data_IF_688424889898
#
_entry.id   IF_688424889898
#
_cell.length_a   1.000
_cell.length_b   1.000
_cell.length_c   1.000
_cell.angle_alpha   90.00
_cell.angle_beta   90.00
_cell.angle_gamma   90.00
#
_symmetry.space_group_name_H-M   'P 1'
#
loop_
_entity.id
_entity.type
_entity.pdbx_description
1 polymer ?
#
# COMPACT_ATOMS: atom_id res chain seq x y z
N UNK A 1 -24.37 -15.91 21.88
CA UNK A 1 -23.70 -16.73 20.69
C UNK A 1 -22.40 -18.17 21.21
N UNK A 2 -22.69 -18.90 20.36
CA UNK A 2 -22.32 -19.85 21.07
C UNK A 2 -20.61 -19.79 20.67
N UNK A 3 -19.50 -20.82 21.49
CA UNK A 3 -18.33 -20.90 21.72
C UNK A 3 -17.96 -20.82 20.09
N UNK A 4 -18.55 -21.35 19.02
CA UNK A 4 -18.33 -21.52 17.52
C UNK A 4 -18.11 -20.17 16.87
N UNK A 5 -19.49 -19.51 16.96
CA UNK A 5 -19.61 -18.41 16.48
C UNK A 5 -18.62 -17.10 17.05
N UNK A 6 -18.40 -17.29 18.31
CA UNK A 6 -17.40 -16.66 18.84
C UNK A 6 -16.24 -16.58 18.36
N UNK A 7 -15.70 -17.81 18.19
CA UNK A 7 -14.83 -17.96 17.71
C UNK A 7 -14.30 -17.52 15.89
N UNK A 8 -15.53 -17.47 15.14
CA UNK A 8 -15.26 -16.73 13.87
C UNK A 8 -15.74 -15.49 14.20
N UNK A 9 -15.96 -14.76 14.74
CA UNK A 9 -16.02 -13.10 14.91
C UNK A 9 -14.70 -12.44 15.36
N UNK A 10 -13.96 -13.10 16.10
CA UNK A 10 -12.48 -13.14 16.47
C UNK A 10 -11.88 -13.09 15.38
N UNK A 11 -11.48 -14.37 14.93
CA UNK A 11 -10.97 -14.85 13.80
C UNK A 11 -11.41 -13.85 12.89
N UNK A 12 -12.21 -13.19 12.58
CA UNK A 12 -12.17 -12.50 11.59
C UNK A 12 -11.44 -11.26 11.38
N UNK A 13 -11.80 -10.48 13.33
CA UNK A 13 -11.32 -9.60 13.69
C UNK A 13 -10.12 -9.34 13.54
N UNK A 14 -9.50 -10.67 13.85
CA UNK A 14 -7.84 -10.67 13.99
C UNK A 14 -7.31 -10.70 12.40
N UNK A 15 -7.99 -11.06 11.21
CA UNK A 15 -7.22 -11.12 10.18
C UNK A 15 -7.86 -9.75 9.50
N UNK A 16 -8.67 -9.01 9.81
CA UNK A 16 -9.71 -7.71 9.43
C UNK A 16 -8.45 -6.57 9.70
N UNK A 17 -7.77 -6.41 11.07
CA UNK A 17 -6.72 -5.44 11.26
C UNK A 17 -5.63 -5.58 11.27
N UNK A 18 -5.04 -7.25 10.77
CA UNK A 18 -3.72 -7.67 10.05
C UNK A 18 -3.54 -6.74 8.47
N UNK A 19 -4.98 -6.93 7.92
CA UNK A 19 -5.22 -6.52 6.43
C UNK A 19 -5.38 -5.01 6.88
N UNK A 20 -6.03 -4.44 7.13
CA UNK A 20 -5.72 -2.97 7.45
C UNK A 20 -4.73 -2.85 8.09
N UNK A 21 -3.62 -3.14 9.01
CA UNK A 21 -1.95 -2.78 9.11
C UNK A 21 -1.56 -2.94 8.03
N UNK A 22 -1.33 -4.08 6.96
CA UNK A 22 -0.88 -4.23 6.15
C UNK A 22 -1.19 -2.75 5.10
N UNK A 23 -2.28 -2.71 4.60
CA UNK A 23 -3.00 -1.72 4.07
C UNK A 23 -1.89 -0.35 4.15
N UNK A 24 -2.62 0.18 5.41
CA UNK A 24 -1.66 1.40 6.05
C UNK A 24 -0.83 1.68 6.56
N UNK A 25 0.01 0.60 6.83
CA UNK A 25 1.54 0.64 7.18
C UNK A 25 2.52 0.90 5.65
N UNK A 26 2.07 1.13 4.37
CA UNK A 26 2.74 0.94 3.69
C UNK A 26 3.14 2.52 3.61
N UNK A 27 4.66 2.93 3.17
CA UNK A 27 4.90 4.32 2.79
C UNK A 27 4.62 4.26 1.37
N UNK A 28 4.95 5.75 0.70
CA UNK A 28 4.87 6.13 -0.36
C UNK A 28 6.23 5.06 -1.02
N UNK A 29 6.11 4.64 -2.34
CA UNK A 29 7.37 3.80 -3.08
C UNK A 29 8.54 4.36 -3.57
N UNK A 30 9.57 4.07 -2.60
CA UNK A 30 10.43 4.10 -2.74
C UNK A 30 11.19 4.45 -4.47
N UNK A 31 11.64 5.72 -4.81
CA UNK A 31 12.46 5.66 -5.90
C UNK A 31 13.46 4.77 -6.84
N UNK A 32 13.32 3.94 -7.96
CA UNK A 32 14.93 3.27 -8.63
C UNK A 32 15.65 4.26 -8.55
N UNK A 33 16.91 3.62 -8.13
CA UNK A 33 18.13 4.42 -8.01
C UNK A 33 18.46 5.28 -9.20
N UNK A 34 18.37 4.85 -10.09
CA UNK A 34 18.62 5.27 -11.25
C UNK A 34 18.14 6.85 -11.94
N UNK A 35 16.27 6.86 -11.44
CA UNK A 35 15.05 7.77 -11.18
C UNK A 35 16.07 8.75 -10.22
N UNK A 36 16.40 8.55 -9.18
CA UNK A 36 17.12 9.15 -7.97
C UNK A 36 17.99 10.49 -8.07
N UNK A 37 19.35 9.45 -9.42
CA UNK A 37 20.59 10.12 -9.67
C UNK A 37 20.22 11.24 -10.39
N UNK A 38 18.60 10.94 -11.52
CA UNK A 38 18.67 11.78 -12.15
C UNK A 38 17.91 13.12 -12.05
N UNK A 39 16.62 12.52 -10.97
CA UNK A 39 16.13 13.78 -10.01
C UNK A 39 17.32 14.89 -9.27
N UNK A 40 17.78 14.07 -8.61
CA UNK A 40 19.09 15.21 -8.00
C UNK A 40 19.62 15.75 -8.61
N UNK A 41 20.27 15.20 -9.78
CA UNK A 41 21.10 15.98 -10.85
C UNK A 41 20.37 16.56 -11.67
N UNK A 42 19.01 17.01 -11.36
CA UNK A 42 18.32 18.19 -12.10
C UNK A 42 17.75 19.32 -10.49
N UNK A 43 17.60 18.54 -9.70
CA UNK A 43 17.54 19.53 -8.37
C UNK A 43 18.83 20.52 -7.96
N UNK A 44 19.92 19.81 -8.63
CA UNK A 44 21.43 20.38 -8.30
C UNK A 44 21.27 21.70 -9.52
N UNK A 45 21.02 21.50 -10.56
CA UNK A 45 21.06 22.88 -11.34
C UNK A 45 19.77 23.57 -11.11
N UNK A 46 18.58 23.70 -10.41
CA UNK A 46 17.36 24.38 -9.60
C UNK A 46 18.60 24.63 -8.67
N UNK A 47 19.79 24.83 -7.88
CA UNK A 47 19.82 24.96 -6.84
C UNK A 47 18.74 24.79 -5.30
N UNK A 48 18.64 23.33 -5.36
CA UNK A 48 17.02 23.23 -4.76
C UNK A 48 18.08 22.90 -3.08
N UNK A 49 17.35 23.04 -2.42
CA UNK A 49 17.82 22.60 -0.74
C UNK A 49 18.28 21.15 -0.57
N UNK A 50 18.86 20.72 0.28
CA UNK A 50 18.73 19.38 1.03
C UNK A 50 17.38 18.91 0.92
N UNK A 51 16.78 19.24 1.95
CA UNK A 51 15.62 18.79 2.33
C UNK A 51 14.58 18.32 0.78
N UNK A 52 15.25 18.72 -0.29
CA UNK A 52 14.36 18.70 -1.58
C UNK A 52 14.55 17.97 -2.61
N UNK A 53 16.20 17.94 -2.36
CA UNK A 53 17.14 16.89 -2.88
C UNK A 53 16.55 15.16 -1.96
N UNK A 54 16.13 15.15 -0.74
CA UNK A 54 16.05 13.90 -0.68
C UNK A 54 14.61 13.56 -0.69
N UNK A 55 13.52 14.09 -1.20
CA UNK A 55 12.33 14.14 -2.11
C UNK A 55 12.23 13.28 -3.09
N UNK A 56 14.05 13.17 -3.48
CA UNK A 56 14.02 12.60 -4.69
C UNK A 56 14.14 10.67 -4.56
N UNK A 57 13.97 10.75 -3.55
CA UNK A 57 13.99 9.05 -2.97
C UNK A 57 11.98 8.52 -2.89
N UNK A 58 11.45 9.64 -3.73
CA UNK A 58 9.87 9.16 -3.18
C UNK A 58 9.86 8.83 -4.65
N UNK A 59 9.25 7.83 -5.52
CA UNK A 59 8.96 7.92 -6.82
C UNK A 59 7.87 8.29 -7.31
N UNK A 60 6.99 9.10 -6.73
CA UNK A 60 6.33 9.67 -7.15
C UNK A 60 6.66 11.55 -7.33
N UNK A 61 7.65 11.56 -6.46
CA UNK A 61 8.35 13.50 -6.82
C UNK A 61 9.24 12.80 -7.58
N UNK A 62 10.71 12.11 -7.64
CA UNK A 62 11.66 11.95 -8.95
C UNK A 62 10.78 11.83 -9.61
N UNK A 63 9.58 10.74 -10.11
CA UNK A 63 9.15 10.91 -11.20
C UNK A 63 8.52 12.31 -12.05
N UNK A 64 8.02 13.17 -11.10
CA UNK A 64 7.44 14.05 -11.21
C UNK A 64 8.61 15.50 -11.77
N UNK A 65 9.27 15.26 -11.06
CA UNK A 65 10.90 15.94 -11.94
C UNK A 65 11.54 15.54 -12.73
N UNK A 66 11.85 14.33 -13.55
CA UNK A 66 12.55 13.68 -14.12
C UNK A 66 11.40 13.21 -15.58
N UNK A 67 10.13 13.36 -15.45
CA UNK A 67 9.41 12.63 -16.01
C UNK A 67 9.27 13.58 -17.23
N UNK A 68 10.19 13.74 -18.70
CA UNK A 68 9.80 14.19 -19.83
C UNK A 68 9.00 13.24 -20.57
N UNK A 69 8.95 12.37 -20.86
CA UNK A 69 8.10 11.67 -21.46
C UNK A 69 7.51 10.40 -21.03
N UNK A 70 5.93 10.15 -21.87
CA UNK A 70 5.17 9.65 -20.86
C UNK A 70 5.29 7.83 -20.92
N UNK A 71 6.49 7.45 -21.76
CA UNK A 71 6.85 5.95 -21.23
C UNK A 71 7.47 5.73 -19.87
N UNK A 72 8.14 6.77 -19.65
CA UNK A 72 8.78 6.96 -18.31
C UNK A 72 7.70 7.10 -17.14
N UNK A 73 6.86 7.73 -16.94
CA UNK A 73 5.71 8.01 -16.42
C UNK A 73 4.82 6.08 -16.39
N UNK A 74 4.66 5.56 -17.38
CA UNK A 74 4.20 4.28 -17.59
C UNK A 74 5.33 3.66 -16.75
N UNK A 75 6.17 3.32 -16.91
CA UNK A 75 7.20 2.50 -15.98
C UNK A 75 7.02 2.85 -14.52
N UNK A 76 6.94 4.09 -14.15
CA UNK A 76 7.00 4.26 -12.85
C UNK A 76 5.52 3.97 -12.24
N UNK A 77 4.92 3.84 -12.92
CA UNK A 77 3.16 3.37 -12.59
C UNK A 77 3.05 1.77 -12.64
N UNK A 78 3.65 1.37 -13.68
CA UNK A 78 3.86 -0.07 -13.85
C UNK A 78 4.64 -0.45 -12.84
N UNK A 79 5.52 -0.22 -11.84
CA UNK A 79 6.67 -0.46 -10.72
C UNK A 79 6.29 -0.59 -9.49
N UNK A 80 5.39 1.05 -9.37
CA UNK A 80 4.75 1.05 -7.90
C UNK A 80 3.46 -0.16 -8.19
N UNK A 81 2.73 -0.30 -9.31
CA UNK A 81 1.95 -1.70 -9.40
C UNK A 81 2.47 -2.96 -9.37
N UNK A 82 3.40 -3.10 -9.41
CA UNK A 82 4.19 -4.62 -9.11
C UNK A 82 4.31 -5.09 -7.71
N UNK A 83 4.85 -3.91 -7.57
CA UNK A 83 4.61 -4.03 -5.68
C UNK A 83 3.43 -3.31 -5.06
N UNK A 84 2.67 -2.88 -5.37
CA UNK A 84 1.31 -2.87 -4.98
C UNK A 84 0.62 -4.02 -5.23
N UNK A 85 0.75 -4.67 -6.25
CA UNK A 85 -0.22 -6.07 -6.48
C UNK A 85 -0.12 -6.87 -5.38
N UNK A 86 1.60 -7.03 -5.06
CA UNK A 86 1.31 -8.06 -3.75
C UNK A 86 0.93 -7.84 -2.53
N UNK A 87 1.31 -6.33 -1.85
CA UNK A 87 0.79 -5.95 -0.71
C UNK A 87 -0.17 -5.50 -0.66
N UNK A 88 -0.89 -4.80 -1.57
CA UNK A 88 -2.32 -4.37 -1.67
C UNK A 88 -3.17 -5.50 -1.57
N UNK A 89 -2.95 -6.14 -2.70
CA UNK A 89 -3.82 -7.70 -3.34
C UNK A 89 -3.76 -8.00 -2.05
N UNK A 90 -2.70 -8.34 -1.07
CA UNK A 90 -3.01 -9.49 0.20
C UNK A 90 -3.70 -8.50 1.05
N UNK A 91 -3.85 -7.23 1.38
CA UNK A 91 -4.10 -6.57 2.63
C UNK A 91 -5.92 -6.01 2.27
N UNK A 92 -5.99 -6.18 0.75
CA UNK A 92 -7.38 -6.38 0.22
C UNK A 92 -7.98 -7.50 0.14
N UNK A 93 -7.30 -8.68 0.31
CA UNK A 93 -7.73 -10.22 0.15
C UNK A 93 -8.09 -10.53 1.94
N UNK A 94 -7.14 -9.45 2.75
CA UNK A 94 -7.55 -10.05 3.85
C UNK A 94 -8.72 -9.25 4.87
N UNK A 95 -8.72 -8.29 4.12
CA UNK A 95 -9.51 -7.13 4.91
C UNK A 95 -10.89 -7.91 4.53
N UNK A 96 -11.14 -8.30 3.06
CA UNK A 96 -12.25 -8.99 2.58
C UNK A 96 -12.56 -9.88 3.40
N UNK A 97 -11.25 -11.06 3.55
CA UNK A 97 -11.89 -12.12 4.50
C UNK A 97 -12.04 -11.84 6.37
N UNK A 98 -11.58 -10.92 6.32
CA UNK A 98 -11.68 -10.87 7.75
C UNK A 98 -13.29 -10.12 8.21
N UNK A 99 -13.40 -9.09 7.28
CA UNK A 99 -14.89 -8.86 7.05
C UNK A 99 -16.02 -9.79 6.62
N UNK A 100 -16.33 -10.73 6.13
CA UNK A 100 -16.21 -11.88 5.30
C UNK A 100 -17.14 -12.70 7.18
N UNK A 101 -16.02 -13.12 7.54
CA UNK A 101 -15.57 -13.53 8.86
C UNK A 101 -16.90 -13.34 9.53
N UNK A 102 -16.14 -12.37 9.85
CA UNK A 102 -16.91 -11.35 11.18
C UNK A 102 -18.40 -11.23 11.16
N UNK A 103 -18.65 -10.79 9.49
CA UNK A 103 -19.84 -10.80 9.72
C UNK A 103 -20.92 -12.41 9.83
N UNK A 104 -20.56 -13.16 8.82
CA UNK A 104 -20.77 -14.26 8.92
C UNK A 104 -21.02 -15.10 10.51
N UNK A 105 -19.98 -14.66 11.45
CA UNK A 105 -19.93 -15.07 12.47
C UNK A 105 -20.66 -14.44 13.45
N UNK A 106 -21.20 -13.01 13.37
CA UNK A 106 -22.58 -12.01 14.08
C UNK A 106 -23.84 -13.11 13.66
N UNK A 107 -24.02 -13.38 12.04
CA UNK A 107 -25.36 -13.92 11.77
C UNK A 107 -25.28 -15.22 11.70
N UNK A 108 -24.60 -16.29 11.74
CA UNK A 108 -25.09 -17.15 12.77
C UNK A 108 -24.59 -17.20 14.03
N UNK A 109 -24.45 -16.40 14.82
CA UNK A 109 -24.39 -16.23 16.41
C UNK A 109 -25.98 -15.87 16.36
N UNK A 110 -26.33 -14.45 15.53
CA UNK A 110 -28.15 -14.47 16.09
C UNK A 110 -28.98 -15.68 15.33
N UNK A 111 -28.67 -16.26 14.67
CA UNK A 111 -29.61 -17.59 14.28
C UNK A 111 -29.66 -18.89 15.55
N UNK A 112 -28.65 -19.03 16.13
CA UNK A 112 -28.38 -19.74 17.06
C UNK A 112 -28.82 -19.57 18.59
N UNK A 113 -29.04 -18.10 18.69
CA UNK A 113 -29.25 -17.56 19.69
C UNK A 113 -30.79 -17.68 20.39
#
# INVERSE_FOLDING_TARGET
>A
MNKKSLLLVLAGLLVFVIGGWLKFSGGPADADIAVVEKCRAEMDKRNADAAMRDKCEEAAFAHAVTATDAASAARAISAANENEIGGNGLAMFLLGLGAALTVGGVLVGRRRG
#
